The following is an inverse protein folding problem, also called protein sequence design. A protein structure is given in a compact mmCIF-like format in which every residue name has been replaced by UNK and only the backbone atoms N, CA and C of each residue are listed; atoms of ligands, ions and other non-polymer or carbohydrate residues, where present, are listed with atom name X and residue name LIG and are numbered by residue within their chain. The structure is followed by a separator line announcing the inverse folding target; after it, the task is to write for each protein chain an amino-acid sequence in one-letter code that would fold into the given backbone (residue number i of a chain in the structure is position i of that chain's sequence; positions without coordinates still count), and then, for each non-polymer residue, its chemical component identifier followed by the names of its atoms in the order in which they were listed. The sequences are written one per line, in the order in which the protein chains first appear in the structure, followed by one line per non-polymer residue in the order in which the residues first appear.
data_IF_977834782208
#
_entry.id   IF_977834782208
#
_cell.length_a   1.000
_cell.length_b   1.000
_cell.length_c   1.000
_cell.angle_alpha   90.00
_cell.angle_beta   90.00
_cell.angle_gamma   90.00
#
_symmetry.space_group_name_H-M   'P 1'
#
loop_
_entity.id
_entity.type
_entity.pdbx_description
1 polymer ?
#
# COMPACT_ATOMS: atom_id res chain seq x y z
N UNK A 1 29.03 -17.20 -51.99
CA UNK A 1 27.97 -18.17 -51.98
C UNK A 1 26.13 -17.33 -51.74
N UNK A 2 25.33 -16.83 -52.56
CA UNK A 2 24.45 -16.19 -52.40
C UNK A 2 22.91 -16.88 -52.41
N UNK A 3 22.54 -17.06 -51.58
CA UNK A 3 20.80 -17.80 -51.99
C UNK A 3 19.54 -16.84 -50.76
N UNK A 4 19.30 -15.99 -52.04
CA UNK A 4 17.73 -15.17 -51.70
C UNK A 4 16.46 -16.05 -51.99
N UNK A 5 15.94 -15.99 -50.92
CA UNK A 5 14.55 -16.66 -51.54
C UNK A 5 13.44 -15.49 -51.35
N UNK A 6 12.88 -15.33 -52.37
CA UNK A 6 11.48 -14.49 -52.43
C UNK A 6 10.66 -15.25 -52.21
N UNK A 7 9.86 -15.08 -51.23
CA UNK A 7 8.12 -15.19 -51.09
C UNK A 7 7.06 -14.59 -51.78
N UNK A 8 6.92 -14.46 -53.08
CA UNK A 8 5.50 -13.99 -53.25
C UNK A 8 4.35 -14.31 -52.76
N UNK A 9 3.98 -13.96 -51.71
CA UNK A 9 2.80 -14.05 -51.55
C UNK A 9 1.71 -13.01 -52.16
N UNK A 10 1.01 -13.82 -52.98
CA UNK A 10 -0.37 -13.34 -53.98
C UNK A 10 -1.78 -13.06 -53.22
N UNK A 11 -1.85 -12.55 -52.54
CA UNK A 11 -3.04 -11.93 -51.55
C UNK A 11 -4.16 -11.25 -52.66
N UNK A 12 -4.99 -12.27 -52.61
CA UNK A 12 -6.41 -11.93 -53.44
C UNK A 12 -7.29 -10.82 -53.19
N UNK A 13 -7.19 -9.95 -54.00
CA UNK A 13 -8.30 -8.62 -54.38
C UNK A 13 -9.51 -9.02 -53.78
N UNK A 14 -10.27 -9.24 -52.93
CA UNK A 14 -11.87 -9.55 -52.79
C UNK A 14 -12.60 -8.20 -52.43
N UNK A 15 -12.77 -7.22 -53.40
CA UNK A 15 -13.57 -6.17 -53.30
C UNK A 15 -15.06 -7.19 -53.84
N UNK A 16 -16.20 -6.57 -52.51
CA UNK A 16 -17.60 -6.64 -52.73
C UNK A 16 -18.38 -6.67 -51.07
N UNK A 17 -18.62 -5.39 -51.01
CA UNK A 17 -20.25 -5.88 -49.98
C UNK A 17 -20.61 -4.51 -48.90
N UNK A 18 -21.44 -2.84 -49.44
CA UNK A 18 -21.91 -2.75 -48.63
C UNK A 18 -22.55 -2.88 -47.20
N UNK A 19 -22.16 -2.49 -46.23
CA UNK A 19 -23.10 -2.41 -44.93
C UNK A 19 -22.79 -1.17 -44.66
N UNK A 20 -23.66 -0.29 -44.58
CA UNK A 20 -24.76 0.30 -43.76
C UNK A 20 -23.85 1.37 -42.51
N UNK A 21 -23.97 2.06 -42.64
CA UNK A 21 -23.15 3.16 -41.37
C UNK A 21 -24.25 3.00 -40.13
N UNK A 22 -23.66 2.23 -38.93
CA UNK A 22 -24.23 2.31 -38.15
C UNK A 22 -22.41 2.28 -36.88
N UNK A 23 -22.17 3.35 -37.03
CA UNK A 23 -20.45 4.05 -36.68
C UNK A 23 -21.24 4.70 -35.49
N UNK A 24 -22.44 4.13 -34.55
CA UNK A 24 -22.84 4.95 -33.30
C UNK A 24 -22.57 3.86 -32.30
N UNK A 25 -21.71 3.93 -31.55
CA UNK A 25 -22.11 3.46 -30.07
C UNK A 25 -21.24 2.56 -29.46
N UNK A 26 -19.84 2.33 -30.02
CA UNK A 26 -18.69 1.86 -29.56
C UNK A 26 -17.72 2.32 -28.62
N UNK A 27 -17.50 4.02 -29.06
CA UNK A 27 -16.96 4.67 -28.42
C UNK A 27 -17.73 4.92 -27.04
N UNK A 28 -18.62 4.91 -26.71
CA UNK A 28 -19.60 5.00 -25.36
C UNK A 28 -19.08 3.67 -24.37
N UNK A 29 -19.06 2.34 -25.48
CA UNK A 29 -19.63 1.36 -24.66
C UNK A 29 -17.80 1.10 -23.86
N UNK A 30 -16.52 2.01 -24.78
CA UNK A 30 -15.34 1.20 -24.50
C UNK A 30 -15.28 2.41 -23.21
N UNK A 31 -15.54 3.40 -23.06
CA UNK A 31 -15.86 4.93 -22.26
C UNK A 31 -16.31 4.39 -20.64
N UNK A 32 -17.56 3.27 -20.72
CA UNK A 32 -18.29 2.81 -19.69
C UNK A 32 -17.40 1.61 -18.93
N UNK A 33 -16.89 0.59 -19.90
CA UNK A 33 -16.08 -0.24 -19.46
C UNK A 33 -14.75 0.00 -18.88
N UNK A 34 -13.98 1.12 -18.79
CA UNK A 34 -12.79 2.02 -18.27
C UNK A 34 -13.49 2.53 -17.28
N UNK A 35 -14.06 2.97 -17.09
CA UNK A 35 -14.70 3.74 -15.79
C UNK A 35 -15.19 3.23 -14.89
N UNK A 36 -15.69 1.84 -14.89
CA UNK A 36 -16.00 1.02 -14.18
C UNK A 36 -15.20 0.02 -13.43
N UNK A 37 -13.74 0.04 -14.12
CA UNK A 37 -12.39 -1.05 -14.06
C UNK A 37 -12.03 -0.24 -13.03
N UNK A 38 -11.85 1.15 -13.47
CA UNK A 38 -11.37 2.56 -12.46
C UNK A 38 -11.83 2.19 -11.02
N UNK A 39 -13.58 2.11 -10.75
CA UNK A 39 -14.18 2.06 -9.64
C UNK A 39 -14.17 1.08 -9.01
N UNK A 40 -13.92 -0.22 -9.76
CA UNK A 40 -13.36 -1.27 -9.08
C UNK A 40 -12.07 -1.38 -8.81
N UNK A 41 -11.18 -0.90 -9.16
CA UNK A 41 -9.65 -0.57 -8.64
C UNK A 41 -9.73 0.08 -7.67
N UNK A 42 -10.32 1.40 -7.43
CA UNK A 42 -10.45 2.08 -6.46
C UNK A 42 -11.10 1.71 -5.18
N UNK A 43 -12.07 1.13 -5.15
CA UNK A 43 -12.90 0.17 -4.14
C UNK A 43 -12.10 -1.14 -3.46
N UNK A 44 -11.32 -1.85 -4.39
CA UNK A 44 -10.28 -3.02 -3.79
C UNK A 44 -8.96 -2.39 -3.02
N UNK A 45 -8.91 -0.99 -3.75
CA UNK A 45 -7.76 -0.31 -3.27
C UNK A 45 -7.80 -0.06 -1.49
N UNK A 46 -9.47 0.75 -1.43
CA UNK A 46 -9.92 1.36 -0.23
C UNK A 46 -10.37 0.25 1.02
N UNK A 47 -10.80 -1.12 0.48
CA UNK A 47 -10.60 -2.18 1.49
C UNK A 47 -9.55 -2.66 1.68
N UNK A 48 -8.43 -3.03 0.98
CA UNK A 48 -6.96 -2.70 1.35
C UNK A 48 -6.51 -2.19 2.21
N UNK A 49 -6.65 -0.83 1.59
CA UNK A 49 -6.14 -0.16 3.19
C UNK A 49 -6.82 -0.47 4.21
N UNK A 50 -8.17 -0.04 4.33
CA UNK A 50 -8.70 -0.40 5.90
C UNK A 50 -8.31 -1.44 6.84
N UNK A 51 -8.46 -3.13 5.63
CA UNK A 51 -7.35 -4.19 6.16
C UNK A 51 -5.98 -3.99 6.35
N UNK A 52 -5.23 -3.63 6.06
CA UNK A 52 -3.71 -3.04 6.12
C UNK A 52 -3.65 -2.10 7.52
N UNK A 53 -4.62 -1.45 8.27
CA UNK A 53 -4.74 -0.24 8.81
C UNK A 53 -4.79 -1.49 10.17
N UNK A 54 -6.07 -2.21 9.87
CA UNK A 54 -6.45 -3.17 11.15
C UNK A 54 -6.01 -4.03 11.15
N UNK A 55 -4.80 -4.70 10.81
CA UNK A 55 -3.97 -5.66 10.48
C UNK A 55 -2.33 -4.65 11.57
N UNK A 56 -2.37 -3.80 11.14
CA UNK A 56 -1.38 -2.69 11.75
C UNK A 56 -1.36 -3.22 13.51
N UNK A 57 -2.87 -2.06 13.26
CA UNK A 57 -3.20 -2.05 15.02
C UNK A 57 -3.44 -3.42 15.70
N UNK A 58 -3.72 -4.46 15.19
CA UNK A 58 -3.52 -5.71 15.81
C UNK A 58 -2.34 -6.19 15.73
N UNK A 59 -1.08 -5.64 15.22
CA UNK A 59 0.27 -6.12 15.19
C UNK A 59 0.99 -6.17 16.68
N UNK A 60 0.61 -4.47 16.73
CA UNK A 60 0.84 -3.03 17.66
C UNK A 60 0.31 -3.86 18.98
N UNK A 61 -1.16 -4.24 19.47
CA UNK A 61 -1.60 -4.08 20.44
C UNK A 61 -1.04 -5.98 20.61
N UNK A 62 -0.96 -6.61 19.90
CA UNK A 62 -0.28 -8.39 20.68
C UNK A 62 1.13 -7.90 20.79
N UNK A 63 1.79 -7.02 20.45
CA UNK A 63 3.24 -6.44 20.58
C UNK A 63 2.95 -5.82 22.54
N UNK A 64 2.40 -5.37 22.35
CA UNK A 64 2.74 -4.09 23.55
C UNK A 64 1.03 -3.53 24.23
N UNK A 65 -0.12 -3.89 23.69
CA UNK A 65 -1.14 -3.45 24.04
C UNK A 65 -1.88 -2.43 23.72
N UNK A 66 -1.07 -1.62 22.70
CA UNK A 66 -0.98 -0.06 21.91
C UNK A 66 -3.11 -0.61 21.47
N UNK A 67 -3.40 1.24 21.95
CA UNK A 67 -4.39 1.07 21.22
C UNK A 67 -4.59 2.67 21.22
N UNK A 68 -5.47 2.87 19.68
CA UNK A 68 -5.23 4.05 18.98
C UNK A 68 -6.75 4.81 19.19
N UNK A 69 -6.62 6.20 19.62
CA UNK A 69 -7.69 7.32 19.75
C UNK A 69 -7.71 7.56 17.85
N UNK A 70 -6.68 8.23 17.29
CA UNK A 70 -6.40 8.77 15.80
C UNK A 70 -5.23 8.41 15.60
N UNK A 71 -5.24 7.89 13.96
CA UNK A 71 -3.82 8.15 13.75
C UNK A 71 -4.00 8.68 12.71
N UNK A 72 -2.00 9.43 12.58
CA UNK A 72 -1.79 10.42 11.32
C UNK A 72 -1.28 10.42 10.55
N UNK A 73 -1.79 10.05 9.33
CA UNK A 73 -0.46 9.69 8.19
C UNK A 73 0.29 11.06 7.15
N UNK A 74 0.95 10.99 6.82
CA UNK A 74 1.45 11.78 5.81
C UNK A 74 0.51 12.17 4.03
N UNK A 75 0.38 12.62 3.93
CA UNK A 75 -0.34 12.97 2.85
C UNK A 75 0.47 13.51 1.93
N UNK A 76 0.66 13.21 0.45
CA UNK A 76 1.95 13.45 -0.22
C UNK A 76 0.50 13.47 -1.54
N UNK A 77 1.22 13.84 -2.57
CA UNK A 77 0.29 14.23 -3.94
C UNK A 77 0.06 12.93 -4.54
N UNK A 78 0.76 11.81 -4.27
CA UNK A 78 0.49 10.49 -4.88
C UNK A 78 -0.24 9.65 -3.64
N UNK A 79 -0.76 10.18 -2.66
CA UNK A 79 -1.92 9.37 -2.02
C UNK A 79 -2.87 9.52 -2.62
N UNK A 80 -4.30 8.68 -2.65
CA UNK A 80 -5.21 8.41 -3.22
C UNK A 80 -6.12 9.24 -1.70
N UNK A 81 -6.08 10.19 -1.91
CA UNK A 81 -6.76 11.24 -0.74
C UNK A 81 -8.37 10.90 -0.88
N UNK A 82 -9.25 10.71 -2.34
CA UNK A 82 -10.97 10.23 -2.28
C UNK A 82 -11.52 9.18 -1.77
N UNK A 83 -10.19 8.11 -1.23
CA UNK A 83 -11.01 6.49 -0.77
C UNK A 83 -10.28 5.75 0.26
N UNK A 84 -9.38 7.07 0.83
CA UNK A 84 -8.30 6.62 2.16
C UNK A 84 -9.26 6.88 3.68
N UNK A 85 -10.37 5.20 4.32
CA UNK A 85 -10.61 5.33 5.17
C UNK A 85 -10.54 6.66 6.45
N UNK A 86 -11.43 7.47 6.91
CA UNK A 86 -11.76 8.45 7.47
C UNK A 86 -11.81 7.83 8.87
N UNK A 87 -12.33 6.68 9.70
CA UNK A 87 -12.77 5.72 10.91
C UNK A 87 -12.19 4.01 10.53
N UNK A 88 -11.34 3.97 11.42
CA UNK A 88 -11.45 2.24 11.09
C UNK A 88 -11.43 1.50 12.43
N UNK A 89 -11.95 0.53 13.33
CA UNK A 89 -12.22 0.22 14.24
C UNK A 89 -12.50 1.09 15.44
N UNK A 90 -13.16 2.39 15.30
CA UNK A 90 -13.29 3.34 15.96
C UNK A 90 -11.89 4.60 16.40
N UNK A 91 -11.14 3.85 15.60
CA UNK A 91 -9.90 5.02 15.45
C UNK A 91 -10.27 6.10 14.37
N UNK A 92 -9.79 7.81 14.76
CA UNK A 92 -9.74 8.50 13.58
C UNK A 92 -8.55 8.11 12.67
N UNK A 93 -9.00 8.16 11.35
CA UNK A 93 -7.93 8.27 10.45
C UNK A 93 -8.14 9.98 9.58
N UNK A 94 -6.32 10.59 9.94
CA UNK A 94 -6.34 12.26 9.78
C UNK A 94 -5.35 12.06 8.53
N UNK A 95 -5.15 12.62 7.48
CA UNK A 95 -4.18 12.94 6.22
C UNK A 95 -3.94 14.34 7.23
N UNK A 96 -2.12 14.34 7.10
CA UNK A 96 -2.01 15.29 7.29
C UNK A 96 -0.85 16.04 6.39
N UNK A 97 -0.92 17.21 5.60
CA UNK A 97 -0.17 17.69 4.59
C UNK A 97 1.08 17.55 5.46
N UNK A 98 2.39 17.58 4.57
CA UNK A 98 3.52 17.58 4.71
C UNK A 98 4.11 18.89 5.43
N UNK A 99 2.98 20.30 5.00
CA UNK A 99 3.65 21.27 5.65
C UNK A 99 3.29 21.91 6.86
N UNK A 100 1.84 20.65 7.57
CA UNK A 100 1.23 20.79 8.69
C UNK A 100 2.22 19.59 9.73
N UNK A 101 3.00 18.60 9.33
CA UNK A 101 3.54 18.06 10.24
C UNK A 101 4.49 18.33 11.45
N UNK A 102 5.42 19.32 11.25
CA UNK A 102 5.93 20.06 12.23
C UNK A 102 4.54 21.18 13.03
N UNK A 103 3.38 20.98 13.08
CA UNK A 103 2.89 21.99 13.96
C UNK A 103 2.21 20.95 14.65
N UNK A 104 1.75 19.76 14.51
CA UNK A 104 1.09 18.63 14.85
C UNK A 104 2.02 17.84 15.63
N UNK A 105 3.47 17.83 15.83
CA UNK A 105 4.10 16.99 16.00
C UNK A 105 4.43 17.03 17.61
N UNK A 106 4.16 17.86 18.76
CA UNK A 106 3.73 18.06 19.90
C UNK A 106 2.59 17.01 20.55
N UNK A 107 1.46 17.35 19.91
CA UNK A 107 0.71 16.01 19.92
C UNK A 107 0.57 14.40 19.51
N UNK A 108 2.00 14.20 18.70
CA UNK A 108 2.20 12.49 18.08
C UNK A 108 2.46 12.06 19.77
N UNK A 109 1.86 10.95 20.19
CA UNK A 109 1.93 10.24 21.22
C UNK A 109 1.38 8.72 20.83
N UNK A 110 1.70 7.74 21.77
CA UNK A 110 1.27 6.28 21.59
C UNK A 110 0.29 6.36 20.97
N UNK A 111 -1.13 7.09 21.77
CA UNK A 111 -2.72 6.90 21.84
C UNK A 111 -2.73 7.34 19.71
N UNK A 112 -1.66 8.12 19.46
CA UNK A 112 -2.26 9.10 18.86
C UNK A 112 -0.65 9.21 17.60
N UNK A 113 -0.33 8.26 17.30
CA UNK A 113 0.88 8.91 16.20
C UNK A 113 0.51 9.31 15.26
N UNK A 114 1.92 9.30 14.25
CA UNK A 114 1.85 9.50 13.14
C UNK A 114 2.85 8.80 12.42
N UNK A 115 2.08 8.32 11.05
CA UNK A 115 2.58 7.24 10.42
C UNK A 115 3.09 8.05 8.75
N UNK A 116 4.17 7.54 8.51
CA UNK A 116 4.33 7.12 6.92
C UNK A 116 4.44 6.56 6.23
N UNK A 117 2.81 6.33 5.57
CA UNK A 117 2.85 5.32 5.14
C UNK A 117 3.38 4.98 3.75
N UNK A 118 4.06 3.57 3.29
CA UNK A 118 4.35 3.11 2.02
C UNK A 118 3.79 2.23 1.28
N UNK A 119 3.01 2.39 0.21
CA UNK A 119 2.82 1.19 -0.04
C UNK A 119 2.83 0.88 -1.80
N UNK A 120 2.56 -0.75 -1.86
CA UNK A 120 2.59 -0.89 -3.37
C UNK A 120 1.55 -2.06 -3.65
N UNK A 121 0.76 -1.91 -4.15
CA UNK A 121 -0.46 -2.17 -4.50
C UNK A 121 -0.13 -3.16 -6.19
N UNK A 122 -0.49 -4.19 -6.52
CA UNK A 122 -0.95 -5.22 -7.73
C UNK A 122 -1.93 -5.72 -7.76
N UNK A 123 -2.25 -6.41 -8.84
CA UNK A 123 -3.37 -7.46 -9.09
C UNK A 123 -3.48 -8.63 -7.84
N UNK A 124 -2.08 -9.17 -8.07
CA UNK A 124 -2.22 -10.54 -7.03
C UNK A 124 -1.52 -10.50 -5.59
N UNK A 125 -0.53 -9.36 -5.44
CA UNK A 125 0.31 -9.24 -3.90
C UNK A 125 -0.20 -7.16 -3.48
N UNK A 126 -0.23 -7.35 -2.49
CA UNK A 126 0.12 -5.97 -1.92
C UNK A 126 0.90 -6.12 -0.83
N UNK A 127 1.74 -5.00 -0.27
CA UNK A 127 2.58 -4.30 0.22
C UNK A 127 2.67 -3.20 1.30
N UNK A 128 2.94 -3.33 2.48
CA UNK A 128 2.49 -1.62 3.19
C UNK A 128 3.25 -1.79 4.39
N UNK A 129 4.26 -0.74 4.40
CA UNK A 129 4.89 -0.24 5.67
C UNK A 129 4.80 0.59 6.21
N UNK A 130 4.38 0.55 7.66
CA UNK A 130 3.92 1.60 8.44
C UNK A 130 5.27 2.55 9.77
N UNK A 131 5.27 2.93 8.83
CA UNK A 131 7.28 3.73 9.70
C UNK A 131 6.41 4.72 10.86
N UNK A 132 6.29 4.56 12.28
CA UNK A 132 5.57 5.38 12.96
C UNK A 132 6.60 6.03 13.76
N UNK A 133 5.93 7.00 14.15
CA UNK A 133 6.68 8.31 15.06
C UNK A 133 5.94 8.94 16.26
N UNK A 134 6.43 8.88 17.40
CA UNK A 134 5.85 9.20 18.94
C UNK A 134 6.76 9.21 19.85
N UNK A 135 7.02 9.78 20.97
CA UNK A 135 6.37 10.94 20.81
C UNK A 135 7.24 12.21 20.18
N UNK A 136 6.60 13.11 19.86
CA UNK A 136 7.64 14.46 18.95
C UNK A 136 8.23 13.95 17.82
N UNK A 137 7.44 12.91 17.07
CA UNK A 137 8.20 12.38 15.89
C UNK A 137 9.43 11.62 16.29
N UNK A 138 9.99 10.67 16.64
CA UNK A 138 10.34 10.06 17.12
C UNK A 138 10.07 8.54 16.51
N UNK A 139 10.97 8.33 15.45
CA UNK A 139 10.83 6.71 15.19
C UNK A 139 10.98 5.74 16.05
N UNK A 140 10.10 4.90 16.04
CA UNK A 140 9.33 3.43 17.58
C UNK A 140 9.36 2.38 16.53
N UNK A 141 8.59 2.15 15.20
CA UNK A 141 7.95 1.10 14.86
C UNK A 141 8.76 1.00 13.44
N UNK A 142 8.74 0.04 12.47
CA UNK A 142 8.45 0.06 10.97
C UNK A 142 7.76 -1.37 11.29
N UNK A 143 6.31 -1.24 10.85
CA UNK A 143 5.41 -2.78 10.60
C UNK A 143 5.17 -3.00 9.29
N UNK A 144 6.12 -3.68 8.89
CA UNK A 144 5.79 -4.66 7.50
C UNK A 144 4.58 -5.58 7.25
N UNK A 145 3.62 -5.68 6.04
CA UNK A 145 2.33 -6.49 5.97
C UNK A 145 2.38 -6.60 4.58
N UNK A 146 2.28 -7.70 4.26
CA UNK A 146 2.43 -8.63 3.23
C UNK A 146 1.48 -9.19 2.79
N UNK A 147 0.42 -9.13 1.81
CA UNK A 147 -0.69 -9.66 1.28
C UNK A 147 -0.61 -10.18 0.23
N UNK A 148 -1.59 -11.94 -0.22
CA UNK A 148 -1.82 -12.46 -0.98
C UNK A 148 -2.76 -12.50 -2.02
N UNK A 149 -3.48 -12.21 -3.17
CA UNK A 149 -4.59 -12.42 -3.36
C UNK A 149 -5.09 -13.46 -3.31
N UNK A 150 -6.22 -13.63 -3.05
CA UNK A 150 -6.88 -15.03 -2.83
C UNK A 150 -8.17 -14.87 -4.12
N UNK A 151 -8.32 -15.60 -5.31
CA UNK A 151 -8.85 -15.41 -6.27
C UNK A 151 -10.15 -15.75 -6.16
N UNK A 152 -9.99 -16.86 -5.64
CA UNK A 152 -11.51 -17.66 -5.05
C UNK A 152 -12.37 -16.73 -4.08
N UNK A 153 -12.01 -16.40 -3.42
CA UNK A 153 -12.97 -15.17 -2.00
C UNK A 153 -12.27 -13.49 -3.03
N UNK A 154 -12.13 -13.23 -3.98
CA UNK A 154 -11.91 -12.05 -4.50
C UNK A 154 -11.22 -10.88 -3.32
N UNK A 155 -10.12 -11.54 -2.58
CA UNK A 155 -9.74 -10.25 -1.45
C UNK A 155 -8.74 -10.50 -1.26
N UNK A 156 -7.64 -9.86 -0.83
CA UNK A 156 -6.44 -10.34 0.14
C UNK A 156 -6.16 -10.41 1.37
N UNK A 157 -5.67 -11.37 1.79
CA UNK A 157 -5.14 -12.17 2.67
C UNK A 157 -3.37 -11.90 3.20
N UNK A 158 -3.41 -11.45 4.26
CA UNK A 158 -2.50 -11.05 5.47
C UNK A 158 -1.69 -12.58 4.99
N UNK A 159 -0.44 -12.77 4.27
CA UNK A 159 0.71 -13.52 4.21
C UNK A 159 1.46 -13.21 4.93
N UNK A 160 1.91 -12.39 5.35
CA UNK A 160 3.52 -12.36 6.51
C UNK A 160 3.00 -10.87 6.90
N UNK A 161 3.35 -10.73 8.63
CA UNK A 161 3.48 -9.37 9.61
C UNK A 161 5.53 -9.72 9.58
N UNK A 162 5.62 -8.29 10.16
CA UNK A 162 6.78 -8.16 10.49
C UNK A 162 6.61 -6.88 11.35
N UNK A 163 7.35 -6.73 12.57
CA UNK A 163 7.10 -5.67 13.02
C UNK A 163 8.85 -5.31 14.04
N UNK A 164 9.48 -4.20 13.53
CA UNK A 164 11.08 -4.12 14.32
C UNK A 164 10.84 -2.60 14.54
N UNK A 165 11.37 -3.01 15.97
CA UNK A 165 11.06 -1.93 17.11
C UNK A 165 12.20 -1.28 17.47
N UNK A 166 12.80 -0.16 16.89
CA UNK A 166 13.68 1.11 17.30
C UNK A 166 13.82 1.14 18.42
N UNK A 167 15.21 0.69 18.92
CA UNK A 167 15.95 1.07 19.95
C UNK A 167 17.03 2.29 19.69
N UNK A 168 16.95 3.46 20.29
CA UNK A 168 18.16 4.42 20.02
C UNK A 168 19.69 3.86 21.13
N UNK A 169 20.54 4.41 19.73
CA UNK A 169 21.74 4.12 20.61
C UNK A 169 21.73 5.04 21.76
N UNK A 170 22.35 3.84 23.04
CA UNK A 170 23.17 4.55 24.58
C UNK A 170 24.47 4.63 24.72
N UNK A 171 24.74 5.12 25.39
CA UNK A 171 26.16 5.37 26.01
C UNK A 171 26.65 3.92 25.70
N UNK A 172 26.02 2.87 26.31
CA UNK A 172 26.37 1.26 26.35
C UNK A 172 26.28 0.64 25.03
N UNK A 173 25.43 0.91 24.29
CA UNK A 173 25.06 0.21 23.27
C UNK A 173 24.64 0.87 21.72
N UNK A 174 24.84 0.24 20.80
CA UNK A 174 24.46 0.27 19.42
C UNK A 174 23.16 0.61 19.07
N UNK A 175 22.39 1.49 18.02
CA UNK A 175 21.50 1.48 18.02
C UNK A 175 20.87 0.20 17.27
N UNK A 176 19.76 -0.43 17.47
CA UNK A 176 19.56 -1.71 16.38
C UNK A 176 17.99 -1.28 16.71
N UNK A 177 17.66 -2.62 15.67
CA UNK A 177 16.00 -3.09 15.60
C UNK A 177 16.11 -4.69 16.35
N UNK A 178 15.08 -4.62 17.06
CA UNK A 178 14.08 -5.97 17.83
C UNK A 178 13.21 -6.21 16.80
N UNK A 179 13.24 -7.66 15.98
CA UNK A 179 12.53 -7.63 14.93
C UNK A 179 11.52 -9.51 15.40
N UNK A 180 10.24 -8.38 15.13
CA UNK A 180 9.30 -9.99 15.40
C UNK A 180 8.53 -10.10 14.02
N UNK A 181 8.35 -11.68 14.20
CA UNK A 181 7.75 -12.00 12.81
C UNK A 181 6.23 -12.81 13.68
N UNK A 182 5.28 -12.52 13.27
CA UNK A 182 3.94 -13.74 13.24
C UNK A 182 3.71 -13.19 14.57
N UNK A 183 4.12 -11.65 15.68
CA UNK A 183 3.61 -11.64 17.05
C UNK A 183 4.89 -12.44 17.96
N UNK A 184 5.86 -12.92 17.38
CA UNK A 184 7.22 -13.62 17.99
C UNK A 184 8.47 -12.60 17.72
N UNK A 185 9.49 -12.67 19.12
CA UNK A 185 10.83 -12.29 18.70
C UNK A 185 11.74 -13.07 17.83
N UNK A 186 12.45 -12.62 17.08
CA UNK A 186 12.70 -13.68 16.30
C UNK A 186 14.64 -13.14 16.03
N UNK A 187 14.79 -12.20 16.45
CA UNK A 187 16.12 -11.77 17.10
C UNK A 187 16.93 -9.94 16.94
N UNK A 188 17.48 -9.61 17.03
CA UNK A 188 18.45 -8.32 16.69
C UNK A 188 18.65 -7.58 15.03
N UNK A 189 18.51 -6.50 14.69
CA UNK A 189 19.04 -6.68 13.50
C UNK A 189 19.63 -4.82 13.71
N UNK A 190 21.24 -4.92 13.43
CA UNK A 190 22.15 -3.75 13.81
C UNK A 190 22.01 -2.42 12.68
N UNK A 191 21.82 -1.20 13.01
CA UNK A 191 21.89 -0.05 12.62
C UNK A 191 23.27 0.10 11.71
N UNK A 192 23.23 -0.12 10.49
CA UNK A 192 24.59 0.38 9.93
C UNK A 192 25.44 -0.65 10.10
N UNK A 193 25.99 -1.57 9.06
CA UNK A 193 27.13 -1.89 8.53
C UNK A 193 27.14 -1.98 7.20
N UNK A 194 27.79 -0.77 6.20
CA UNK A 194 27.53 -0.77 4.96
C UNK A 194 28.84 -0.75 4.85
N UNK A 195 29.31 -2.16 4.99
CA UNK A 195 30.37 -2.17 4.19
C UNK A 195 30.74 -1.73 2.85
#
# INVERSE_FOLDING_TARGET
MLGFLIYINLFSLFLVGCQSNNAIDDSNKTKIEITNLNIDFAKKQSKTYTMAIQDFMKVLFEKDKSTFDTIYFSSNEYFPVTDFPTIVDSTKIILLPSEEIDKHKVNFKKSTPFINLIFFVENNSAEFIFITFFPEFNHKYDCYLNYNYLADKNEFQLDKSRLEVFFPKTDLEAAHFEVFEGGKYTGIKPIGNKK
#
